data_IF_018099835604
#
_entry.id   IF_018099835604
#
_cell.length_a   1.000
_cell.length_b   1.000
_cell.length_c   1.000
_cell.angle_alpha   90.00
_cell.angle_beta   90.00
_cell.angle_gamma   90.00
#
_symmetry.space_group_name_H-M   'P 1'
#
loop_
_entity.id
_entity.type
_entity.pdbx_description
1 polymer ?
#
# COMPACT_ATOMS: atom_id res chain seq x y z
N UNK A 1 24.98 3.47 -6.41
CA UNK A 1 24.17 4.50 -5.95
C UNK A 1 22.77 4.82 -6.71
N UNK A 2 22.70 4.85 -7.87
CA UNK A 2 21.83 5.21 -8.66
C UNK A 2 20.69 3.92 -8.44
N UNK A 3 21.24 3.12 -7.87
CA UNK A 3 20.91 1.63 -7.96
C UNK A 3 19.39 1.21 -6.71
N UNK A 4 19.79 2.35 -5.47
CA UNK A 4 19.51 2.69 -4.17
C UNK A 4 18.38 3.17 -4.36
N UNK A 5 18.64 4.40 -5.25
CA UNK A 5 17.49 5.17 -5.47
C UNK A 5 16.49 4.42 -5.95
N UNK A 6 16.19 3.68 -7.20
CA UNK A 6 15.62 3.41 -8.27
C UNK A 6 14.55 2.74 -7.16
N UNK A 7 15.23 1.71 -6.16
CA UNK A 7 14.61 0.71 -5.25
C UNK A 7 13.66 1.45 -4.21
N UNK A 8 14.28 2.73 -3.48
CA UNK A 8 13.52 3.72 -2.98
C UNK A 8 12.60 4.55 -3.59
N UNK A 9 12.69 4.69 -4.59
CA UNK A 9 11.81 5.45 -5.83
C UNK A 9 10.69 5.05 -5.92
N UNK A 10 10.88 3.59 -6.27
CA UNK A 10 9.57 2.43 -6.61
C UNK A 10 8.99 1.74 -5.13
N UNK A 11 9.83 2.06 -4.32
CA UNK A 11 8.89 1.38 -3.25
C UNK A 11 8.09 2.50 -2.39
N UNK A 12 8.96 3.94 -2.17
CA UNK A 12 8.12 5.10 -1.91
C UNK A 12 6.60 5.42 -3.16
N UNK A 13 6.72 5.14 -4.05
CA UNK A 13 5.88 5.35 -5.13
C UNK A 13 4.41 4.41 -5.04
N UNK A 14 5.15 3.41 -4.80
CA UNK A 14 4.43 2.27 -4.68
C UNK A 14 3.62 2.11 -3.03
N UNK A 15 3.96 2.84 -1.79
CA UNK A 15 3.90 2.59 -0.72
C UNK A 15 2.62 4.17 -0.64
N UNK A 16 3.12 5.02 -1.48
CA UNK A 16 1.39 5.82 -1.35
C UNK A 16 0.97 5.78 -2.07
N UNK A 17 0.67 4.63 -3.48
CA UNK A 17 -0.16 4.71 -3.93
C UNK A 17 -1.29 3.22 -3.16
N UNK A 18 -0.52 2.52 -3.29
CA UNK A 18 -1.32 1.21 -1.97
C UNK A 18 -1.51 1.65 -0.78
N UNK A 19 -1.11 2.75 0.11
CA UNK A 19 -1.82 3.73 0.74
C UNK A 19 -3.20 4.07 0.63
N UNK A 20 -3.32 4.99 -0.67
CA UNK A 20 -4.53 5.46 -1.10
C UNK A 20 -5.63 4.53 -1.49
N UNK A 21 -5.26 3.47 -2.23
CA UNK A 21 -5.77 2.41 -2.39
C UNK A 21 -6.90 1.75 -1.39
N UNK A 22 -5.78 1.29 -0.47
CA UNK A 22 -5.47 1.06 0.93
C UNK A 22 -6.77 1.93 1.92
N UNK A 23 -6.81 2.59 1.55
CA UNK A 23 -7.37 3.60 2.58
C UNK A 23 -9.36 3.51 1.71
N UNK A 24 -9.18 3.90 0.62
CA UNK A 24 -10.11 3.73 0.24
C UNK A 24 -11.09 2.73 -0.04
N UNK A 25 -10.57 1.65 -0.26
CA UNK A 25 -11.13 0.25 -0.36
C UNK A 25 -11.21 -0.59 0.91
N UNK A 26 -10.68 -0.10 2.09
CA UNK A 26 -10.77 -0.13 3.61
C UNK A 26 -12.42 0.30 3.81
N UNK A 27 -12.69 1.65 3.89
CA UNK A 27 -13.36 2.43 4.37
C UNK A 27 -14.67 1.98 3.38
N UNK A 28 -14.41 2.17 2.03
CA UNK A 28 -15.86 1.54 1.34
C UNK A 28 -16.39 0.00 2.18
N UNK A 29 -15.34 -0.90 2.27
CA UNK A 29 -15.54 -2.13 2.66
C UNK A 29 -16.46 -1.94 3.99
N UNK A 30 -15.84 -1.51 4.82
CA UNK A 30 -15.63 -0.72 6.20
C UNK A 30 -16.96 -0.16 6.70
N UNK A 31 -17.74 0.63 5.67
CA UNK A 31 -19.30 1.27 5.58
C UNK A 31 -20.26 0.66 4.97
N UNK A 32 -20.34 -0.23 3.91
CA UNK A 32 -20.95 -1.01 3.75
C UNK A 32 -20.90 -2.83 4.08
N UNK A 33 -20.38 -3.10 4.51
CA UNK A 33 -20.54 -4.62 4.70
C UNK A 33 -19.03 -5.13 6.01
N UNK A 34 -18.55 -3.99 6.61
CA UNK A 34 -18.33 -4.38 7.92
C UNK A 34 -18.45 -3.13 9.09
N UNK A 35 -19.56 -2.32 9.52
CA UNK A 35 -19.94 -1.49 10.10
C UNK A 35 -19.66 -1.70 11.00
N UNK A 36 -19.59 -3.27 11.84
CA UNK A 36 -19.54 -3.24 13.54
C UNK A 36 -17.60 -3.63 13.60
N UNK A 37 -17.13 -4.33 12.34
CA UNK A 37 -15.97 -3.56 12.63
C UNK A 37 -15.20 -2.77 13.41
N UNK A 38 -14.11 -3.28 14.55
CA UNK A 38 -13.42 -2.28 15.76
C UNK A 38 -11.93 -2.28 15.93
N UNK A 39 -11.04 -1.17 15.58
CA UNK A 39 -9.58 -1.42 15.95
C UNK A 39 -9.30 -0.57 16.39
N UNK A 40 -8.45 -0.16 17.71
CA UNK A 40 -8.14 1.00 18.54
C UNK A 40 -9.63 1.93 18.91
N UNK A 41 -10.60 1.81 19.17
CA UNK A 41 -11.50 2.64 19.55
C UNK A 41 -12.14 3.46 18.55
N UNK A 42 -11.80 2.96 16.79
CA UNK A 42 -12.57 3.26 15.54
C UNK A 42 -13.15 1.95 15.07
N UNK A 43 -14.45 2.18 14.56
CA UNK A 43 -15.18 1.27 13.79
C UNK A 43 -16.25 1.82 12.21
N UNK A 44 -16.26 0.48 11.93
CA UNK A 44 -16.71 0.47 10.90
C UNK A 44 -15.82 0.91 9.63
N UNK A 45 -15.79 1.63 8.35
CA UNK A 45 -15.33 2.47 7.70
C UNK A 45 -13.92 3.09 8.37
N UNK A 46 -13.64 3.86 9.51
CA UNK A 46 -12.74 4.31 9.63
C UNK A 46 -11.54 3.49 10.21
N UNK A 47 -12.20 2.11 10.82
CA UNK A 47 -11.28 1.46 11.29
C UNK A 47 -10.52 0.45 10.24
N UNK A 48 -11.39 -0.26 9.08
CA UNK A 48 -11.06 -0.69 7.82
C UNK A 48 -10.12 0.14 7.03
N UNK A 49 -10.44 1.50 7.35
CA UNK A 49 -9.55 2.24 6.64
C UNK A 49 -8.35 2.46 7.13
N UNK A 50 -8.52 2.52 7.96
CA UNK A 50 -6.89 2.87 8.73
C UNK A 50 -5.96 1.67 8.42
N UNK A 51 -6.56 0.45 8.65
CA UNK A 51 -5.83 -1.23 8.18
C UNK A 51 -5.56 -1.30 6.74
N UNK A 52 -6.28 -0.45 6.27
CA UNK A 52 -6.69 -0.57 4.69
C UNK A 52 -5.21 0.46 3.68
N UNK A 53 -5.28 1.41 4.65
CA UNK A 53 -4.02 2.12 4.35
C UNK A 53 -2.80 1.95 5.15
N UNK A 54 -2.73 1.01 6.10
CA UNK A 54 -0.94 0.60 6.66
C UNK A 54 -0.56 -0.82 5.99
N UNK A 55 -2.05 -1.47 5.29
CA UNK A 55 -2.00 -2.95 4.63
C UNK A 55 -0.91 -2.59 3.13
N UNK A 56 -2.15 -1.43 2.35
CA UNK A 56 -1.89 -1.17 1.24
C UNK A 56 -0.37 -0.66 0.92
N UNK A 57 0.03 1.00 1.79
CA UNK A 57 1.13 1.44 2.49
C UNK A 57 2.14 -0.05 1.82
N UNK A 58 2.65 -1.00 2.76
CA UNK A 58 3.16 -2.05 2.80
C UNK A 58 3.41 -2.91 1.72
N UNK A 59 2.01 -3.30 0.94
CA UNK A 59 1.78 -4.02 0.15
C UNK A 59 2.20 -3.30 -1.22
N UNK A 60 2.25 -1.88 -1.28
CA UNK A 60 2.68 -0.95 -2.71
C UNK A 60 4.13 -0.73 -2.27
N UNK A 61 4.82 -0.60 -1.03
CA UNK A 61 6.45 -0.25 -1.18
C UNK A 61 6.82 -1.70 -1.78
N UNK A 62 6.31 -2.78 -1.38
CA UNK A 62 6.93 -3.82 -1.63
C UNK A 62 6.85 -4.42 -3.29
N UNK A 63 5.49 -4.21 -4.10
CA UNK A 63 5.40 -4.35 -5.03
C UNK A 63 5.98 -3.21 -5.97
N UNK A 64 6.20 -1.93 -5.27
CA UNK A 64 6.87 -1.15 -6.56
C UNK A 64 8.56 -1.26 -6.37
N UNK A 65 9.20 -2.05 -4.98
CA UNK A 65 10.25 -2.47 -4.65
C UNK A 65 10.68 -3.68 -5.88
N UNK A 66 10.08 -4.55 -6.00
CA UNK A 66 10.09 -5.83 -6.79
C UNK A 66 9.46 -5.27 -8.46
N UNK A 67 9.14 -4.80 -8.75
CA UNK A 67 8.80 -3.89 -10.20
C UNK A 67 10.33 -3.09 -10.85
N UNK A 68 10.87 -2.77 -9.56
CA UNK A 68 12.64 -1.42 -9.91
C UNK A 68 13.38 -2.40 -9.43
N UNK A 69 13.16 -3.62 -8.90
CA UNK A 69 14.05 -4.93 -9.15
C UNK A 69 14.16 -5.51 -10.69
N UNK A 70 12.99 -5.94 -11.27
CA UNK A 70 12.96 -6.69 -12.24
C UNK A 70 13.02 -5.83 -13.69
N UNK A 71 12.74 -4.83 -13.42
CA UNK A 71 13.35 -3.96 -14.38
C UNK A 71 14.52 -3.57 -14.64
N UNK A 72 15.20 -4.05 -13.58
CA UNK A 72 17.09 -4.14 -13.59
C UNK A 72 17.60 -5.62 -13.76
N UNK A 73 16.95 -6.44 -13.58
CA UNK A 73 17.31 -7.31 -14.02
C UNK A 73 17.34 -7.45 -15.49
N UNK A 74 16.19 -7.34 -15.94
CA UNK A 74 15.93 -7.52 -17.45
C UNK A 74 16.48 -6.51 -18.42
N UNK A 75 17.54 -5.49 -17.71
CA UNK A 75 18.19 -4.36 -18.66
C UNK A 75 19.61 -5.01 -18.82
N UNK A 76 20.06 -5.87 -18.19
CA UNK A 76 21.42 -6.39 -17.88
C UNK A 76 21.56 -7.38 -19.21
N UNK A 77 22.57 -7.08 -20.58
CA UNK A 77 22.56 -8.06 -21.63
C UNK A 77 23.41 -9.36 -21.10
#
# INVERSE_FOLDING_TARGET
MRDVVRLVIGAAVGAAAGATLGLLLGALFGGNFASGFELGGLRGYEATGRLGLLLGAAIGAAIGAAVARARRANARP
#
